data_IF_151843656712
#
_entry.id   IF_151843656712
#
_cell.length_a   1.000
_cell.length_b   1.000
_cell.length_c   1.000
_cell.angle_alpha   90.00
_cell.angle_beta   90.00
_cell.angle_gamma   90.00
#
_symmetry.space_group_name_H-M   'P 1'
#
loop_
_entity.id
_entity.type
_entity.pdbx_description
1 polymer ?
#
# COMPACT_ATOMS: atom_id res chain seq x y z
N UNK A 1 -12.12 12.48 18.97
CA UNK A 1 -10.42 11.87 18.22
C UNK A 1 -9.91 11.24 19.44
N UNK A 2 -9.15 10.24 19.29
CA UNK A 2 -8.04 9.50 20.09
C UNK A 2 -6.85 9.93 20.03
N UNK A 3 -6.68 10.60 21.20
CA UNK A 3 -5.28 11.88 21.10
C UNK A 3 -4.03 10.94 22.00
N UNK A 4 -4.74 9.43 22.80
CA UNK A 4 -3.86 9.19 23.15
C UNK A 4 -2.96 7.61 22.48
N UNK A 5 -2.09 7.33 22.11
CA UNK A 5 -1.04 6.37 21.51
C UNK A 5 -1.81 5.28 22.20
N UNK A 6 -1.67 4.80 23.75
CA UNK A 6 -1.91 3.60 23.93
C UNK A 6 -3.46 3.09 23.84
N UNK A 7 -4.43 4.22 23.98
CA UNK A 7 -5.58 4.00 23.81
C UNK A 7 -6.05 3.66 22.15
N UNK A 8 -5.04 4.06 21.24
CA UNK A 8 -5.39 4.10 19.71
C UNK A 8 -4.81 2.45 19.38
N UNK A 9 -3.70 2.26 20.09
CA UNK A 9 -3.23 1.21 20.06
C UNK A 9 -3.96 0.22 20.49
N UNK A 10 -4.82 0.28 21.29
CA UNK A 10 -5.30 -0.70 22.45
C UNK A 10 -6.76 -1.13 21.63
N UNK A 11 -7.28 -0.04 20.81
CA UNK A 11 -8.35 -0.27 20.21
C UNK A 11 -8.38 -0.75 18.56
N UNK A 12 -6.77 -0.86 18.27
CA UNK A 12 -6.27 -0.85 16.90
C UNK A 12 -6.37 -2.77 17.05
N UNK A 13 -5.79 -3.18 18.06
CA UNK A 13 -4.86 -4.53 18.00
C UNK A 13 -6.76 -5.03 18.71
N UNK A 14 -7.52 -5.04 19.28
CA UNK A 14 -8.59 -5.59 19.93
C UNK A 14 -9.34 -5.88 18.82
N UNK A 15 -9.98 -4.76 17.48
CA UNK A 15 -10.88 -4.88 17.17
C UNK A 15 -9.95 -5.66 15.20
N UNK A 16 -8.96 -5.38 15.32
CA UNK A 16 -8.06 -5.95 13.84
C UNK A 16 -8.63 -6.30 13.52
N UNK A 17 -10.07 -7.30 13.08
CA UNK A 17 -9.90 -8.34 12.10
C UNK A 17 -11.44 -7.46 11.27
N UNK A 18 -12.26 -6.20 12.27
CA UNK A 18 -13.10 -5.41 11.81
C UNK A 18 -12.40 -4.53 10.81
N UNK A 19 -11.07 -3.65 11.41
CA UNK A 19 -10.87 -2.57 11.27
C UNK A 19 -9.90 -2.90 9.68
N UNK A 20 -9.47 -4.15 9.49
CA UNK A 20 -9.10 -4.63 8.27
C UNK A 20 -9.90 -4.84 7.32
N UNK A 21 -11.12 -5.22 7.59
CA UNK A 21 -12.40 -5.06 6.55
C UNK A 21 -12.85 -3.64 5.65
N UNK A 22 -12.89 -2.71 6.61
CA UNK A 22 -13.33 -1.14 6.30
C UNK A 22 -12.20 -0.71 5.30
N UNK A 23 -11.18 -1.46 4.98
CA UNK A 23 -9.89 -0.86 4.42
C UNK A 23 -9.89 0.81 4.46
N UNK A 24 -9.12 1.32 3.30
CA UNK A 24 -8.62 2.64 3.36
C UNK A 24 -8.68 3.62 2.05
N UNK A 25 -9.75 4.43 2.16
CA UNK A 25 -9.70 5.39 0.61
C UNK A 25 -9.11 6.35 0.69
N UNK A 26 -7.74 6.75 0.43
CA UNK A 26 -7.33 7.97 0.47
C UNK A 26 -6.98 8.70 -0.67
N UNK A 27 -6.90 10.26 -0.94
CA UNK A 27 -6.92 10.83 -1.80
C UNK A 27 -5.10 11.25 -1.81
N UNK A 28 -4.72 10.89 -2.87
CA UNK A 28 -3.41 11.53 -2.81
C UNK A 28 -2.66 11.84 -4.46
N UNK A 29 -2.86 13.12 -4.20
CA UNK A 29 -2.61 14.45 -4.98
C UNK A 29 -4.40 14.51 -5.77
N UNK A 30 -4.15 14.22 -7.03
CA UNK A 30 -5.21 14.30 -7.79
C UNK A 30 -6.37 12.83 -7.88
N UNK A 31 -5.34 11.62 -7.56
CA UNK A 31 -6.08 10.44 -7.36
C UNK A 31 -6.67 9.85 -6.31
N UNK A 32 -7.79 8.95 -6.25
CA UNK A 32 -8.53 8.17 -5.51
C UNK A 32 -8.00 6.98 -5.37
N UNK A 33 -7.18 6.31 -4.35
CA UNK A 33 -6.08 5.22 -3.91
C UNK A 33 -7.17 4.08 -2.74
N UNK A 34 -7.08 3.16 -2.93
CA UNK A 34 -7.73 2.56 -2.56
C UNK A 34 -6.39 1.35 -1.71
N UNK A 35 -6.35 1.42 -0.62
CA UNK A 35 -5.55 0.56 0.40
C UNK A 35 -6.13 -0.68 0.81
N UNK A 36 -5.97 -1.84 1.40
CA UNK A 36 -5.95 -3.37 2.33
C UNK A 36 -5.22 -2.68 3.18
N UNK A 37 -5.90 -2.83 4.97
CA UNK A 37 -5.10 -2.75 5.54
C UNK A 37 -4.60 -4.30 6.10
N UNK A 38 -4.12 -5.02 5.44
CA UNK A 38 -3.50 -6.30 5.69
C UNK A 38 -2.80 -6.94 7.21
N UNK A 39 -2.29 -5.76 8.09
CA UNK A 39 -2.03 -5.94 9.45
C UNK A 39 -2.09 -5.35 10.20
N UNK A 40 -2.38 -5.36 10.99
CA UNK A 40 -1.97 -4.57 12.84
C UNK A 40 -1.42 -5.04 14.11
N UNK A 41 -0.67 -4.47 14.17
CA UNK A 41 0.58 -4.67 15.48
C UNK A 41 0.53 -3.53 16.12
N UNK A 42 1.73 -4.11 17.34
CA UNK A 42 1.62 -2.96 18.64
C UNK A 42 2.08 -1.80 18.18
N UNK A 43 2.77 -1.46 17.02
CA UNK A 43 3.89 -0.09 17.11
C UNK A 43 3.37 0.20 15.60
N UNK A 44 2.69 -0.55 14.83
CA UNK A 44 1.99 -0.17 13.42
C UNK A 44 1.51 -1.04 12.69
N UNK A 45 0.68 -0.29 11.54
CA UNK A 45 -0.50 -0.77 10.58
C UNK A 45 0.50 -1.14 9.29
N UNK A 46 0.40 -2.49 8.87
CA UNK A 46 0.46 -2.40 7.43
C UNK A 46 -0.79 -2.49 6.84
N UNK A 47 -0.32 -1.70 5.46
CA UNK A 47 -1.33 -1.68 4.41
C UNK A 47 -1.06 -2.45 3.08
N UNK A 48 -1.52 -2.87 2.19
CA UNK A 48 -1.03 -3.24 0.94
C UNK A 48 -2.06 -2.39 -0.06
N UNK A 49 -1.48 -2.68 -1.23
CA UNK A 49 -2.31 -2.27 -2.69
C UNK A 49 -1.54 -3.09 -3.90
N UNK A 50 -3.19 -3.61 -4.62
CA UNK A 50 -2.79 -4.22 -6.01
C UNK A 50 -2.32 -3.63 -7.05
N UNK A 51 -1.44 -3.61 -7.52
CA UNK A 51 -1.06 -2.76 -9.04
C UNK A 51 -0.96 -3.83 -10.16
N UNK A 52 -2.02 -3.50 -11.09
CA UNK A 52 -1.81 -4.76 -12.42
C UNK A 52 -0.66 -4.26 -12.94
N UNK A 53 0.04 -5.34 -13.60
CA UNK A 53 1.58 -4.76 -14.91
C UNK A 53 0.73 -4.20 -16.04
N UNK A 54 -0.30 -4.82 -16.45
CA UNK A 54 -1.47 -3.23 -17.76
C UNK A 54 -1.08 -1.77 -16.80
N UNK A 55 -1.76 -1.25 -15.78
CA UNK A 55 -1.75 -0.40 -15.25
C UNK A 55 0.01 0.61 -15.30
N UNK A 56 0.81 -0.42 -15.08
CA UNK A 56 2.23 -0.12 -15.24
C UNK A 56 2.80 0.16 -16.63
N UNK A 57 2.51 -0.42 -17.46
CA UNK A 57 2.64 -0.15 -18.67
C UNK A 57 1.75 1.17 -19.16
N UNK A 58 0.42 1.18 -18.76
CA UNK A 58 -0.40 2.53 -19.65
C UNK A 58 0.45 3.68 -18.37
N UNK A 59 0.66 3.68 -17.64
CA UNK A 59 1.03 4.68 -16.90
C UNK A 59 2.83 5.27 -17.20
N UNK A 60 3.36 4.56 -17.56
CA UNK A 60 4.32 4.72 -18.54
C UNK A 60 4.63 5.13 -19.65
N UNK A 61 3.78 4.60 -20.70
CA UNK A 61 2.93 5.32 -21.70
C UNK A 61 2.50 6.45 -22.17
N UNK A 62 2.04 6.78 -21.06
CA UNK A 62 1.18 7.87 -20.86
C UNK A 62 2.57 9.34 -19.85
N UNK A 63 3.55 8.45 -20.08
CA UNK A 63 4.53 9.61 -19.15
C UNK A 63 4.52 10.09 -17.91
N UNK A 64 3.47 9.43 -17.30
CA UNK A 64 3.26 9.17 -15.74
C UNK A 64 5.01 8.74 -15.28
N UNK A 65 5.83 8.83 -15.55
CA UNK A 65 7.26 8.80 -14.78
C UNK A 65 7.31 8.76 -13.62
N UNK A 66 6.91 9.63 -12.48
CA UNK A 66 6.74 9.51 -11.13
C UNK A 66 5.57 8.86 -10.41
N UNK A 67 4.95 7.95 -11.03
CA UNK A 67 4.26 7.26 -10.15
C UNK A 67 4.43 6.46 -9.46
N UNK A 68 3.72 5.29 -9.04
CA UNK A 68 3.64 4.38 -8.23
C UNK A 68 3.89 2.69 -9.02
N UNK A 69 2.93 2.56 -10.10
CA UNK A 69 2.95 2.06 -10.96
C UNK A 69 4.75 2.21 -12.05
N UNK A 70 5.33 3.18 -12.47
CA UNK A 70 6.44 3.60 -13.42
C UNK A 70 7.81 3.00 -12.18
N UNK A 71 7.82 3.34 -10.66
CA UNK A 71 8.17 3.13 -10.43
C UNK A 71 8.55 1.59 -9.61
N UNK A 72 7.65 0.79 -9.46
CA UNK A 72 7.25 -0.41 -9.35
C UNK A 72 7.76 -1.22 -10.79
N UNK A 73 7.35 -1.05 -11.67
CA UNK A 73 7.87 -1.56 -13.41
C UNK A 73 9.70 -1.72 -13.41
N UNK A 74 9.73 -0.82 -12.98
CA UNK A 74 11.63 -0.35 -12.53
C UNK A 74 12.48 -1.41 -11.78
N UNK A 75 11.70 -1.09 -10.88
CA UNK A 75 12.60 -2.51 -9.56
C UNK A 75 12.01 -3.96 -10.03
N UNK A 76 10.74 -4.16 -11.02
CA UNK A 76 11.13 -5.50 -11.34
C UNK A 76 11.91 -5.69 -12.71
N UNK A 77 12.00 -4.64 -13.69
CA UNK A 77 12.53 -4.43 -15.08
C UNK A 77 14.24 -4.79 -14.44
N UNK A 78 14.65 -3.88 -13.82
CA UNK A 78 15.89 -4.29 -12.86
C UNK A 78 16.32 -4.90 -12.20
N UNK A 79 15.55 -5.77 -11.68
CA UNK A 79 15.48 -6.80 -10.91
C UNK A 79 16.44 -8.39 -12.06
N UNK A 80 17.34 -8.71 -11.34
CA UNK A 80 18.24 -9.68 -11.59
C UNK A 80 18.29 -10.60 -10.98
N UNK A 81 18.02 -11.94 -11.03
CA UNK A 81 17.78 -13.55 -10.32
C UNK A 81 19.27 -13.37 -9.94
N UNK A 82 19.69 -13.44 -8.36
CA UNK A 82 20.79 -14.26 -7.86
C UNK A 82 20.75 -15.95 -8.47
N UNK A 83 22.08 -16.14 -9.25
CA UNK A 83 22.10 -17.67 -9.29
C UNK A 83 22.64 -18.76 -8.06
N UNK A 84 22.11 -18.29 -6.78
CA UNK A 84 22.19 -19.70 -5.70
C UNK A 84 20.58 -20.32 -6.00
N UNK A 85 21.26 -21.46 -6.25
CA UNK A 85 20.24 -22.66 -5.87
C UNK A 85 20.62 -23.27 -4.65
#
# INVERSE_FOLDING_TARGET
MIDNFEELKTKAVEHKQEIKREGLNITIGDAEENFRISGIGEKAVKIEKFVKYEDMIEAAENGRDDSLEVSLKKVIDEFEPSDEE
#
